data_IF_711016832233
#
_entry.id   IF_711016832233
#
_cell.length_a   1.000
_cell.length_b   1.000
_cell.length_c   1.000
_cell.angle_alpha   90.00
_cell.angle_beta   90.00
_cell.angle_gamma   90.00
#
_symmetry.space_group_name_H-M   'P 1'
#
loop_
_entity.id
_entity.type
_entity.pdbx_description
1 polymer ?
#
# COMPACT_ATOMS: atom_id res chain seq x y z
N UNK A 1 -6.09 -14.36 -24.41
CA UNK A 1 -5.40 -13.07 -23.77
C UNK A 1 -4.62 -12.89 -22.53
N UNK A 2 -4.23 -11.73 -22.49
CA UNK A 2 -3.31 -11.64 -21.52
C UNK A 2 -3.40 -12.49 -20.22
N UNK A 3 -4.47 -12.66 -19.27
CA UNK A 3 -5.34 -13.09 -18.42
C UNK A 3 -5.07 -15.02 -18.48
N UNK A 4 -5.23 -15.34 -19.93
CA UNK A 4 -4.63 -16.93 -20.03
C UNK A 4 -3.48 -17.06 -19.84
N UNK A 5 -2.60 -16.03 -19.46
CA UNK A 5 -1.56 -16.36 -19.14
C UNK A 5 -1.32 -16.76 -18.07
N UNK A 6 -0.49 -17.55 -17.11
CA UNK A 6 -0.30 -17.61 -15.47
C UNK A 6 0.67 -16.57 -15.39
N UNK A 7 0.34 -15.53 -14.39
CA UNK A 7 1.47 -14.60 -14.01
C UNK A 7 2.26 -15.40 -13.17
N UNK A 8 3.66 -14.90 -13.18
CA UNK A 8 4.74 -15.61 -12.00
C UNK A 8 4.50 -14.56 -10.91
N UNK A 9 4.13 -13.35 -10.89
CA UNK A 9 3.67 -12.47 -9.56
C UNK A 9 2.58 -11.55 -9.83
N UNK A 10 1.89 -11.48 -8.63
CA UNK A 10 0.92 -10.57 -8.42
C UNK A 10 1.62 -9.39 -7.57
N UNK A 11 1.38 -8.08 -8.12
CA UNK A 11 1.84 -7.23 -7.00
C UNK A 11 0.49 -6.38 -7.08
N UNK A 12 -0.10 -5.56 -5.50
CA UNK A 12 -0.66 -4.90 -5.00
C UNK A 12 -0.68 -3.72 -4.35
N UNK A 13 -1.56 -2.70 -4.67
CA UNK A 13 -2.08 -1.67 -3.84
C UNK A 13 -2.28 -2.31 -2.79
N UNK A 14 -2.22 -1.10 -1.95
CA UNK A 14 -2.84 -1.69 -0.17
C UNK A 14 -4.00 -0.35 -0.34
N UNK A 15 -4.35 0.89 -0.42
CA UNK A 15 -5.65 1.49 0.05
C UNK A 15 -6.35 1.58 -0.95
N UNK A 16 -7.72 0.67 -0.62
CA UNK A 16 -9.26 0.70 -1.45
C UNK A 16 -8.60 -0.44 -2.02
N UNK A 17 -7.76 -1.60 -1.91
CA UNK A 17 -7.18 -2.80 -2.49
C UNK A 17 -7.65 -3.44 -1.68
N UNK A 18 -6.57 -3.92 -0.61
CA UNK A 18 -6.03 -4.48 -0.11
C UNK A 18 -6.92 -4.73 1.89
N UNK A 19 -7.20 -3.01 1.79
CA UNK A 19 -7.75 -2.43 2.86
C UNK A 19 -8.91 -1.35 2.72
N UNK A 20 -9.91 -1.16 3.29
CA UNK A 20 -10.80 -0.18 3.06
C UNK A 20 -11.13 0.72 4.13
N UNK A 21 -12.23 1.27 3.99
CA UNK A 21 -12.38 2.43 4.87
C UNK A 21 -11.41 3.25 6.12
N UNK A 22 -11.67 3.54 7.10
CA UNK A 22 -10.69 4.42 7.66
C UNK A 22 -10.74 5.63 8.26
N UNK A 23 -10.93 6.03 9.36
CA UNK A 23 -10.97 7.34 9.66
C UNK A 23 -9.66 8.01 9.97
N UNK A 24 -9.27 8.92 9.79
CA UNK A 24 -7.51 9.10 9.79
C UNK A 24 -7.31 9.71 10.97
N UNK A 25 -6.66 8.97 12.24
CA UNK A 25 -6.14 10.10 13.18
C UNK A 25 -5.48 10.37 13.57
N UNK A 26 -4.19 10.95 13.34
CA UNK A 26 -3.17 11.08 13.84
C UNK A 26 -2.90 11.30 15.32
N UNK A 27 -3.94 11.96 16.13
CA UNK A 27 -3.95 11.70 17.76
C UNK A 27 -4.03 10.34 18.29
N UNK A 28 -4.54 9.68 17.45
CA UNK A 28 -4.73 7.84 17.86
C UNK A 28 -3.59 7.36 17.87
N UNK A 29 -3.03 7.68 16.21
CA UNK A 29 -1.92 7.08 16.43
C UNK A 29 -0.43 7.65 17.15
N UNK A 30 -0.65 8.90 17.64
CA UNK A 30 0.76 9.23 18.38
C UNK A 30 0.15 8.86 19.29
N UNK A 31 -0.57 9.00 20.57
CA UNK A 31 -1.19 8.41 21.84
C UNK A 31 -0.70 7.02 22.15
N UNK A 32 -1.10 5.80 21.20
CA UNK A 32 -0.71 4.71 20.93
C UNK A 32 1.07 4.54 21.07
N UNK A 33 1.73 5.26 19.97
CA UNK A 33 3.04 5.60 20.15
C UNK A 33 3.71 5.83 21.21
N UNK A 34 3.01 6.64 22.31
CA UNK A 34 3.85 7.64 23.41
C UNK A 34 3.51 6.80 24.34
N UNK A 35 2.73 5.78 24.34
CA UNK A 35 2.39 4.76 25.40
C UNK A 35 3.62 3.43 25.21
N UNK A 36 4.03 3.45 23.79
CA UNK A 36 4.92 2.17 23.75
C UNK A 36 6.73 2.80 23.95
N UNK A 37 6.35 4.63 24.68
CA UNK A 37 8.15 5.05 24.92
C UNK A 37 8.43 4.57 26.00
N UNK A 38 9.77 4.44 26.46
CA UNK A 38 10.47 4.13 27.87
C UNK A 38 9.72 5.20 28.62
N UNK A 39 9.61 7.01 28.09
CA UNK A 39 9.38 7.52 29.10
C UNK A 39 7.91 8.43 28.64
N UNK A 40 6.71 7.21 28.60
CA UNK A 40 5.47 8.26 28.37
C UNK A 40 5.06 9.30 28.75
N UNK A 41 5.55 9.62 30.35
CA UNK A 41 5.11 10.78 31.18
C UNK A 41 5.86 11.71 30.88
N UNK A 42 6.65 11.89 30.07
CA UNK A 42 7.39 13.03 29.69
C UNK A 42 6.65 14.02 28.53
N UNK A 43 5.59 13.60 28.04
CA UNK A 43 4.70 14.42 27.31
C UNK A 43 3.19 14.36 27.33
N UNK A 44 2.57 14.92 26.34
CA UNK A 44 0.90 14.82 26.59
C UNK A 44 0.59 14.13 25.12
N UNK A 45 -0.90 13.91 24.94
CA UNK A 45 -1.37 13.09 23.66
C UNK A 45 -1.45 14.73 23.08
N UNK A 46 -2.14 15.77 23.91
CA UNK A 46 -2.16 17.30 22.99
C UNK A 46 -0.83 18.19 22.83
N UNK A 47 0.05 17.64 23.50
CA UNK A 47 1.23 17.90 22.65
C UNK A 47 2.25 17.15 21.33
N UNK A 48 1.83 16.27 21.42
CA UNK A 48 2.07 15.40 20.14
C UNK A 48 1.35 15.94 19.13
N UNK A 49 -0.39 16.16 18.97
CA UNK A 49 -1.29 16.41 18.53
C UNK A 49 -0.38 17.71 17.59
N UNK A 50 0.09 18.47 19.07
CA UNK A 50 0.03 20.22 18.20
C UNK A 50 1.45 20.18 17.63
N UNK A 51 2.08 19.27 17.83
CA UNK A 51 3.73 18.82 17.22
C UNK A 51 3.09 18.21 15.79
N UNK A 52 2.65 17.62 15.20
CA UNK A 52 1.89 17.03 14.48
C UNK A 52 1.46 18.23 13.64
N UNK A 53 0.56 18.74 13.93
CA UNK A 53 -0.09 19.79 12.83
C UNK A 53 0.80 21.04 12.63
N UNK A 54 2.02 21.62 13.78
CA UNK A 54 2.85 22.33 13.14
C UNK A 54 4.06 21.85 12.10
N UNK A 55 4.37 20.51 12.44
CA UNK A 55 4.90 20.03 11.55
C UNK A 55 4.59 19.81 10.09
N UNK A 56 2.80 19.53 9.72
CA UNK A 56 2.23 19.29 8.55
C UNK A 56 2.37 20.89 7.80
N UNK A 57 2.00 21.72 8.47
CA UNK A 57 1.96 22.85 8.10
C UNK A 57 3.36 23.77 7.74
N UNK A 58 4.26 23.34 8.34
CA UNK A 58 5.33 23.48 7.74
C UNK A 58 6.40 22.70 6.48
N UNK A 59 5.24 21.82 6.10
CA UNK A 59 6.02 20.72 4.96
C UNK A 59 4.99 21.20 3.85
N UNK A 60 3.99 21.77 4.23
CA UNK A 60 3.24 22.55 3.38
C UNK A 60 1.97 21.73 2.51
N UNK A 61 1.85 20.18 2.91
CA UNK A 61 1.53 19.37 2.51
C UNK A 61 1.61 18.47 1.92
N UNK A 62 3.18 18.54 1.30
CA UNK A 62 3.79 17.39 0.59
C UNK A 62 4.14 17.69 -1.12
N UNK A 63 5.40 17.36 -1.32
CA UNK A 63 5.60 17.48 -2.89
C UNK A 63 4.83 17.03 -3.83
N UNK A 64 4.78 18.08 -4.98
CA UNK A 64 4.11 17.44 -6.28
C UNK A 64 5.18 16.47 -7.15
N UNK A 65 4.83 15.28 -7.31
CA UNK A 65 5.22 14.91 -8.02
C UNK A 65 5.31 14.76 -9.67
N UNK A 66 6.14 15.39 -10.71
CA UNK A 66 5.93 15.47 -12.08
C UNK A 66 4.57 14.98 -12.65
N UNK A 67 3.80 13.70 -12.13
CA UNK A 67 2.61 13.69 -12.21
C UNK A 67 1.40 14.08 -12.05
N UNK A 68 1.61 15.00 -10.71
CA UNK A 68 0.89 16.17 -10.47
C UNK A 68 0.34 14.94 -9.04
N UNK A 69 0.44 14.03 -8.80
CA UNK A 69 0.68 13.26 -7.33
C UNK A 69 0.85 13.72 -5.96
N UNK A 70 -0.30 13.96 -5.56
CA UNK A 70 1.22 14.42 -3.74
C UNK A 70 1.69 13.38 -3.30
N UNK A 71 3.17 13.85 -2.98
CA UNK A 71 3.73 12.60 -2.71
C UNK A 71 3.88 13.26 -1.08
N UNK A 72 3.29 11.92 -0.44
CA UNK A 72 3.32 12.23 0.96
C UNK A 72 4.44 12.35 1.41
N UNK A 73 4.99 13.12 2.46
CA UNK A 73 5.80 13.00 3.06
C UNK A 73 6.69 12.16 3.97
N UNK A 74 7.69 11.13 4.25
CA UNK A 74 7.64 10.70 4.96
C UNK A 74 7.37 10.49 6.05
N UNK A 75 6.55 9.15 6.88
CA UNK A 75 5.89 9.46 8.20
C UNK A 75 7.19 8.93 8.97
N UNK A 76 8.29 8.16 8.27
CA UNK A 76 9.31 8.39 9.63
C UNK A 76 9.98 9.92 9.86
N UNK A 77 10.02 10.35 9.02
CA UNK A 77 10.46 11.63 9.53
C UNK A 77 9.55 12.56 9.79
N UNK A 78 8.33 12.37 9.52
CA UNK A 78 7.20 13.32 10.44
C UNK A 78 7.62 12.56 11.99
N UNK A 79 7.53 11.22 12.51
CA UNK A 79 7.34 11.18 13.67
C UNK A 79 8.90 11.16 14.27
N UNK A 80 10.13 10.90 13.67
CA UNK A 80 11.09 11.57 14.10
C UNK A 80 11.10 13.02 14.87
N UNK A 81 10.40 13.91 13.93
CA UNK A 81 10.55 15.52 14.38
C UNK A 81 9.42 15.25 15.58
N UNK A 82 8.33 15.00 15.65
CA UNK A 82 7.09 14.86 16.83
C UNK A 82 8.16 14.36 18.04
N UNK A 83 8.53 13.08 18.57
CA UNK A 83 9.38 12.50 19.63
C UNK A 83 10.37 12.97 19.59
N UNK A 84 11.38 13.81 18.78
CA UNK A 84 12.79 14.26 19.83
C UNK A 84 11.85 15.59 20.03
N UNK A 85 11.06 16.49 19.53
CA UNK A 85 10.62 17.44 19.71
C UNK A 85 10.02 16.89 21.30
N UNK A 86 9.36 16.29 21.85
CA UNK A 86 8.10 15.72 22.45
C UNK A 86 9.58 15.39 23.54
N UNK A 87 10.52 14.47 23.18
CA UNK A 87 11.56 14.52 23.99
C UNK A 87 11.14 13.15 24.44
N UNK A 88 10.68 12.24 23.72
CA UNK A 88 10.51 10.45 23.46
C UNK A 88 12.09 10.13 22.91
N UNK A 89 11.92 8.33 23.96
CA UNK A 89 12.73 7.82 23.38
C UNK A 89 12.09 5.95 23.79
N UNK A 90 12.48 5.64 22.59
CA UNK A 90 12.37 4.65 21.80
C UNK A 90 13.49 3.33 22.34
N UNK A 91 13.20 2.05 22.37
CA UNK A 91 13.92 0.74 22.43
C UNK A 91 13.70 -0.03 21.21
N UNK A 92 12.26 0.79 20.04
CA UNK A 92 12.09 -0.22 19.22
C UNK A 92 12.31 0.31 18.00
N UNK A 93 12.79 -0.15 16.29
CA UNK A 93 12.61 0.53 15.61
C UNK A 93 11.63 1.58 14.74
N UNK A 94 12.64 2.33 13.97
CA UNK A 94 11.41 3.20 13.44
C UNK A 94 10.04 2.65 12.30
N UNK A 95 10.63 1.84 11.96
CA UNK A 95 9.65 0.69 11.36
C UNK A 95 8.33 0.10 12.23
N UNK A 96 8.74 -0.14 13.64
CA UNK A 96 8.08 -0.49 14.48
C UNK A 96 7.22 0.31 15.16
N UNK A 97 7.73 1.92 14.87
CA UNK A 97 6.71 2.91 15.13
C UNK A 97 6.12 3.09 14.46
N UNK A 98 6.32 3.39 12.96
CA UNK A 98 5.48 3.43 12.14
C UNK A 98 4.10 2.39 12.13
N UNK A 99 4.52 1.31 12.39
CA UNK A 99 3.34 0.20 12.59
C UNK A 99 2.75 0.61 13.46
N UNK A 100 3.32 1.07 15.11
CA UNK A 100 2.36 1.24 15.95
C UNK A 100 1.53 2.52 15.49
N UNK A 101 1.57 3.56 15.34
CA UNK A 101 1.13 4.70 15.18
C UNK A 101 0.06 4.19 14.02
N UNK A 102 0.49 3.44 12.92
CA UNK A 102 -0.29 3.20 11.80
C UNK A 102 -1.59 2.21 11.87
N UNK A 103 -1.46 1.30 13.21
CA UNK A 103 -2.54 0.39 13.85
C UNK A 103 -3.82 0.83 14.45
N UNK A 104 -3.54 2.09 15.02
CA UNK A 104 -3.87 3.13 15.73
C UNK A 104 -4.39 4.27 15.08
N UNK A 105 -3.85 4.99 14.03
CA UNK A 105 -4.26 6.25 13.40
C UNK A 105 -5.83 5.52 12.96
N UNK A 106 -6.52 4.53 12.39
CA UNK A 106 -7.24 4.59 11.31
C UNK A 106 -8.43 3.07 11.91
N UNK A 107 -9.63 2.90 11.44
CA UNK A 107 -10.35 1.75 11.52
C UNK A 107 -10.09 1.02 10.72
N UNK A 108 -9.19 1.08 9.82
CA UNK A 108 -9.64 0.51 8.30
C UNK A 108 -9.42 -1.23 8.47
N UNK A 109 -10.64 -1.75 7.36
CA UNK A 109 -10.57 -3.39 7.80
C UNK A 109 -9.72 -3.65 6.60
N UNK A 110 -9.11 -5.25 6.93
CA UNK A 110 -8.76 -6.18 5.56
C UNK A 110 -10.21 -6.37 4.40
N UNK A 111 -10.44 -5.91 3.02
CA UNK A 111 -11.95 -6.11 2.40
C UNK A 111 -11.96 -7.69 2.48
N UNK A 112 -12.70 -8.12 2.26
CA UNK A 112 -13.58 -9.77 1.96
C UNK A 112 -12.55 -10.09 0.90
N UNK A 113 -12.29 -11.43 1.22
CA UNK A 113 -11.53 -12.08 -0.27
C UNK A 113 -10.32 -11.81 -0.46
N UNK A 114 -9.54 -10.91 0.11
CA UNK A 114 -7.83 -10.74 0.25
C UNK A 114 -7.61 -12.30 0.39
N UNK A 115 -7.54 -12.77 2.21
CA UNK A 115 -7.45 -13.73 2.51
C UNK A 115 -7.02 -15.15 1.73
N UNK A 116 -8.59 -15.12 0.99
CA UNK A 116 -8.85 -16.29 0.77
C UNK A 116 -8.15 -16.03 -1.31
N UNK A 117 -7.78 -15.40 -1.65
CA UNK A 117 -6.97 -14.51 -2.82
C UNK A 117 -5.32 -15.17 -2.35
N UNK A 118 -5.10 -14.36 -1.76
CA UNK A 118 -3.57 -14.83 -1.22
C UNK A 118 -3.19 -16.27 -1.32
N UNK A 119 -4.22 -16.81 -0.05
CA UNK A 119 -3.99 -18.12 0.00
C UNK A 119 -4.24 -19.03 -1.83
N UNK A 120 -4.84 -19.08 -2.29
CA UNK A 120 -5.13 -19.25 -3.79
C UNK A 120 -3.42 -18.83 -4.59
N UNK A 121 -3.56 -17.58 -4.50
CA UNK A 121 -2.07 -17.18 -5.48
C UNK A 121 -0.88 -18.04 -4.52
N UNK A 122 -1.01 -18.16 -3.18
CA UNK A 122 0.21 -19.14 -3.00
C UNK A 122 0.05 -20.67 -3.15
N UNK A 123 -0.88 -20.97 -3.09
CA UNK A 123 -1.18 -22.53 -3.37
C UNK A 123 -0.50 -22.91 -5.31
N UNK A 124 -1.00 -21.83 -5.83
CA UNK A 124 -0.60 -22.02 -7.30
C UNK A 124 0.80 -21.64 -7.16
N UNK A 125 2.00 -21.23 -6.27
CA UNK A 125 3.31 -20.98 -6.59
C UNK A 125 3.05 -19.90 -7.53
N UNK A 126 2.54 -18.60 -7.51
CA UNK A 126 2.65 -17.62 -7.90
C UNK A 126 2.99 -16.39 -6.60
N UNK A 127 4.30 -15.83 -6.94
CA UNK A 127 4.86 -14.69 -6.08
C UNK A 127 3.83 -13.62 -5.79
N UNK A 128 4.08 -12.86 -4.71
CA UNK A 128 3.34 -12.28 -4.47
C UNK A 128 3.82 -10.86 -3.99
N UNK A 129 3.91 -9.36 -3.72
CA UNK A 129 4.24 -8.33 -3.72
C UNK A 129 3.61 -6.77 -3.68
N UNK A 130 4.22 -5.76 -2.92
CA UNK A 130 3.35 -4.90 -3.11
C UNK A 130 4.30 -3.47 -3.51
N UNK A 131 3.43 -2.59 -4.48
CA UNK A 131 3.80 -1.29 -4.82
C UNK A 131 2.50 -0.19 -4.49
N UNK A 132 3.14 0.37 -3.39
CA UNK A 132 1.93 1.47 -3.00
C UNK A 132 2.35 2.46 -2.89
N UNK A 133 1.63 4.06 -2.89
CA UNK A 133 1.93 5.10 -2.79
C UNK A 133 1.32 5.43 -1.38
N UNK A 134 2.80 5.66 -0.20
CA UNK A 134 2.57 5.04 0.85
C UNK A 134 3.39 5.80 1.49
N UNK A 135 3.19 6.90 2.41
CA UNK A 135 3.92 7.38 3.63
C UNK A 135 4.72 6.68 4.52
N UNK A 136 4.68 5.39 4.95
CA UNK A 136 5.61 4.78 5.43
C UNK A 136 6.58 3.47 4.53
N UNK A 137 7.64 3.72 5.46
CA UNK A 137 8.59 3.22 4.85
C UNK A 137 7.97 1.62 4.21
N UNK A 138 8.83 1.22 3.68
CA UNK A 138 8.75 -0.40 3.04
C UNK A 138 8.16 -1.43 4.17
N UNK A 139 9.53 -1.46 5.45
CA UNK A 139 9.77 -1.90 6.18
C UNK A 139 8.42 -1.81 7.20
N UNK A 140 7.85 -0.56 7.36
CA UNK A 140 6.99 -0.36 8.44
C UNK A 140 5.58 -0.92 7.75
N UNK A 141 5.69 -0.30 6.59
CA UNK A 141 4.19 -0.99 5.43
C UNK A 141 4.21 -2.50 5.95
N UNK A 142 5.22 -3.64 5.47
CA UNK A 142 5.58 -4.48 6.14
C UNK A 142 5.19 -5.30 7.60
N UNK A 143 5.25 -4.73 8.37
CA UNK A 143 4.98 -4.98 9.81
C UNK A 143 3.24 -4.97 9.89
N UNK A 144 2.86 -3.98 9.35
CA UNK A 144 1.61 -3.16 9.44
C UNK A 144 0.53 -4.24 8.66
N UNK A 145 0.86 -4.47 7.32
CA UNK A 145 0.76 -5.51 6.78
C UNK A 145 0.11 -6.97 7.21
N UNK A 146 1.24 -7.11 7.88
CA UNK A 146 1.28 -8.64 8.34
C UNK A 146 1.19 -8.47 10.03
N UNK A 147 0.59 -7.79 10.70
CA UNK A 147 -0.33 -7.57 11.31
C UNK A 147 -2.01 -7.87 11.37
N UNK A 148 -2.47 -7.30 10.30
CA UNK A 148 -3.49 -7.50 9.82
C UNK A 148 -3.95 -8.31 9.01
N UNK A 149 -3.28 -9.29 7.94
CA UNK A 149 -3.08 -10.40 7.50
C UNK A 149 -1.61 -11.15 7.69
N UNK A 150 -1.96 -12.01 8.71
CA UNK A 150 -0.56 -12.79 9.27
C UNK A 150 0.24 -13.80 8.12
N UNK A 151 -0.75 -14.40 6.98
CA UNK A 151 -0.58 -15.08 6.35
C UNK A 151 -0.68 -14.60 4.78
N UNK A 152 -0.30 -13.00 4.72
CA UNK A 152 -0.06 -12.56 3.45
C UNK A 152 1.20 -13.39 2.86
N UNK A 153 2.04 -13.24 3.01
CA UNK A 153 3.41 -14.76 2.25
C UNK A 153 3.90 -13.20 1.09
N UNK A 154 4.12 -11.86 1.38
CA UNK A 154 4.67 -10.90 0.25
C UNK A 154 6.27 -10.95 0.44
N UNK A 155 6.25 -11.35 -0.83
CA UNK A 155 8.17 -11.52 -1.02
C UNK A 155 9.13 -10.18 -0.44
N UNK A 156 8.34 -9.20 -1.20
CA UNK A 156 8.94 -7.56 -0.64
C UNK A 156 7.79 -6.48 -1.04
N UNK A 157 7.89 -5.45 -0.41
CA UNK A 157 6.75 -4.52 -0.41
C UNK A 157 7.93 -2.91 -0.86
N UNK A 158 6.92 -2.52 -1.75
CA UNK A 158 7.80 -0.86 -2.00
C UNK A 158 7.26 0.22 -2.18
N UNK A 159 7.58 1.20 -1.42
CA UNK A 159 6.69 2.53 -0.93
C UNK A 159 7.11 3.47 -1.69
N UNK A 160 6.01 4.75 -2.23
CA UNK A 160 6.74 5.46 -2.50
C UNK A 160 7.45 6.48 -1.83
N UNK A 161 7.22 6.64 -0.11
CA UNK A 161 7.99 7.02 0.46
C UNK A 161 9.96 6.96 0.48
N UNK A 162 9.97 5.38 0.23
CA UNK A 162 11.60 4.89 0.00
C UNK A 162 12.15 5.67 -1.07
N UNK A 163 11.26 5.40 -2.00
CA UNK A 163 12.26 5.77 -3.48
C UNK A 163 11.93 7.29 -4.09
N UNK A 164 10.81 7.71 -3.32
CA UNK A 164 10.23 9.13 -4.39
C UNK A 164 9.26 8.70 -5.73
N UNK A 165 9.44 7.68 -5.91
CA UNK A 165 8.41 7.61 -7.28
C UNK A 165 7.18 7.67 -6.58
N UNK A 166 6.05 7.38 -7.58
CA UNK A 166 5.07 7.65 -7.06
C UNK A 166 4.19 7.01 -8.45
N UNK A 167 2.90 5.93 -7.96
CA UNK A 167 2.63 5.22 -9.38
C UNK A 167 1.63 6.92 -9.77
N UNK A 168 1.46 7.16 -11.33
CA UNK A 168 1.49 5.69 -12.09
C UNK A 168 2.78 5.88 -13.06
N UNK A 169 4.05 6.70 -12.54
CA UNK A 169 5.38 6.50 -12.73
C UNK A 169 5.49 5.38 -13.43
N UNK A 170 6.18 4.49 -14.91
CA UNK A 170 6.73 3.40 -14.95
C UNK A 170 7.09 3.08 -14.25
N UNK A 171 8.30 3.48 -13.55
CA UNK A 171 9.40 3.32 -13.18
C UNK A 171 9.59 2.31 -11.76
N UNK A 172 8.40 2.85 -11.07
CA UNK A 172 8.14 2.26 -9.91
C UNK A 172 7.70 0.95 -10.00
N UNK A 173 6.77 0.50 -10.78
CA UNK A 173 6.33 -1.13 -11.42
C UNK A 173 7.64 -1.56 -12.46
N UNK A 174 8.47 -0.95 -12.94
CA UNK A 174 9.34 -1.69 -13.45
C UNK A 174 10.69 -1.93 -12.17
N UNK A 175 10.91 -1.09 -11.35
CA UNK A 175 11.68 -1.27 -9.88
C UNK A 175 11.42 -2.68 -9.56
N UNK A 176 9.87 -2.30 -9.45
CA UNK A 176 9.60 -3.77 -8.22
C UNK A 176 9.81 -5.36 -9.61
N UNK A 177 9.44 -5.27 -10.88
CA UNK A 177 9.88 -6.51 -11.66
C UNK A 177 11.47 -7.03 -11.46
N UNK A 178 12.06 -5.14 -11.58
CA UNK A 178 13.66 -5.94 -11.45
C UNK A 178 14.11 -6.23 -9.83
N UNK A 179 13.55 -5.58 -9.51
CA UNK A 179 14.10 -6.48 -7.77
C UNK A 179 13.49 -7.69 -7.79
N UNK A 180 12.31 -8.34 -8.23
CA UNK A 180 11.77 -9.69 -8.34
C UNK A 180 12.45 -10.82 -9.39
N UNK A 181 13.17 -9.78 -10.34
CA UNK A 181 13.87 -10.69 -12.06
C UNK A 181 13.28 -11.41 -12.38
N UNK A 182 12.28 -10.71 -12.73
CA UNK A 182 11.08 -10.97 -14.07
C UNK A 182 10.99 -9.65 -14.90
N UNK A 183 10.49 -10.28 -15.67
CA UNK A 183 9.91 -9.03 -16.57
C UNK A 183 8.10 -8.30 -16.77
N UNK A 184 8.34 -7.27 -16.32
CA UNK A 184 6.76 -7.12 -16.08
C UNK A 184 5.66 -7.42 -16.97
N UNK A 185 5.69 -8.06 -18.43
CA UNK A 185 5.27 -8.67 -18.66
C UNK A 185 4.64 -9.78 -18.22
N UNK A 186 5.02 -10.51 -17.74
CA UNK A 186 5.14 -11.61 -16.67
C UNK A 186 4.18 -11.34 -15.39
N UNK A 187 3.82 -10.05 -14.88
CA UNK A 187 3.01 -9.59 -13.73
C UNK A 187 1.65 -9.14 -14.05
N UNK A 188 0.85 -9.30 -13.31
CA UNK A 188 -0.14 -8.97 -13.07
C UNK A 188 0.03 -7.65 -12.00
N UNK A 189 -0.57 -6.68 -12.05
CA UNK A 189 -1.07 -5.48 -10.88
C UNK A 189 -2.33 -5.40 -10.63
N UNK A 190 -2.71 -5.30 -9.94
CA UNK A 190 -4.22 -5.32 -9.21
C UNK A 190 -3.80 -3.72 -8.05
N UNK A 191 -5.14 -2.89 -8.59
CA UNK A 191 -5.53 -1.69 -7.85
C UNK A 191 -6.70 -1.90 -8.11
N UNK A 192 -6.99 -0.17 -7.50
CA UNK A 192 -8.46 -0.38 -6.98
C UNK A 192 -8.83 1.64 -7.91
N UNK A 193 -7.56 2.07 -8.31
CA UNK A 193 -7.71 3.30 -9.29
C UNK A 193 -7.29 3.49 -10.64
N UNK A 194 -8.13 3.69 -11.28
CA UNK A 194 -8.17 3.52 -12.85
C UNK A 194 -6.15 4.46 -13.14
N UNK A 195 -6.02 5.84 -12.67
CA UNK A 195 -4.64 6.49 -13.18
C UNK A 195 -3.55 5.84 -12.32
N UNK A 196 -3.06 5.77 -11.22
CA UNK A 196 -2.29 5.36 -10.45
C UNK A 196 -1.88 3.70 -10.36
N UNK A 197 -3.03 2.88 -11.01
CA UNK A 197 -2.44 1.54 -10.84
C UNK A 197 -3.01 0.96 -12.09
N UNK A 198 -4.41 1.45 -12.72
CA UNK A 198 -4.13 0.53 -14.55
C UNK A 198 -3.26 1.05 -15.46
N UNK A 199 -3.32 2.73 -15.39
CA UNK A 199 -2.21 3.29 -16.78
C UNK A 199 -0.87 3.00 -16.26
N UNK A 200 -0.51 3.18 -15.27
CA UNK A 200 0.73 3.03 -14.33
C UNK A 200 0.94 1.46 -14.71
N UNK A 201 0.51 0.50 -14.43
CA UNK A 201 1.09 -0.96 -15.26
C UNK A 201 0.48 -0.79 -16.54
N UNK A 202 0.09 -0.43 -17.28
CA UNK A 202 -0.13 -0.54 -18.49
C UNK A 202 1.14 0.53 -19.01
N UNK A 203 1.86 1.34 -18.40
CA UNK A 203 2.87 2.37 -18.72
C UNK A 203 4.08 1.52 -18.49
N UNK A 204 4.40 0.76 -17.95
CA UNK A 204 5.21 -0.49 -17.20
C UNK A 204 5.30 -2.06 -17.69
N UNK A 205 4.23 -2.04 -18.87
CA UNK A 205 4.10 -3.42 -19.59
C UNK A 205 3.57 -4.49 -18.88
N UNK A 206 3.01 -4.55 -17.67
CA UNK A 206 2.09 -5.24 -16.71
C UNK A 206 0.77 -5.62 -17.30
N UNK A 207 0.33 -6.27 -16.67
CA UNK A 207 -1.31 -6.63 -17.16
C UNK A 207 -2.29 -6.42 -15.69
N UNK A 208 -2.80 -5.03 -15.79
CA UNK A 208 -3.50 -4.12 -14.75
C UNK A 208 -5.20 -5.34 -14.56
N UNK A 209 -5.24 -5.18 -13.16
CA UNK A 209 -6.59 -5.54 -12.59
C UNK A 209 -7.14 -4.42 -11.80
N UNK A 210 -8.40 -3.67 -12.04
CA UNK A 210 -9.11 -3.04 -11.51
C UNK A 210 -10.05 -3.91 -10.15
N UNK A 211 -10.01 -3.11 -9.10
CA UNK A 211 -11.13 -3.99 -8.28
C UNK A 211 -11.61 -2.42 -8.01
N UNK A 212 -13.27 -2.48 -8.71
CA UNK A 212 -14.15 -1.42 -8.87
C UNK A 212 -15.68 -2.10 -7.90
N UNK A 213 -15.27 -2.11 -6.87
CA UNK A 213 -16.44 -2.69 -5.95
C UNK A 213 -17.88 -1.81 -6.40
N UNK A 214 -17.70 -0.88 -6.87
CA UNK A 214 -19.02 -0.54 -7.13
C UNK A 214 -19.81 -0.46 -8.41
N UNK A 215 -18.51 -1.62 -9.58
CA UNK A 215 -18.82 -1.82 -10.76
C UNK A 215 -20.31 -2.72 -10.72
N UNK A 216 -21.07 -2.63 -11.78
CA UNK A 216 -22.50 -3.57 -11.72
C UNK A 216 -22.04 -4.67 -12.47
N UNK A 217 -20.63 -4.87 -12.94
CA UNK A 217 -20.65 -6.76 -13.76
C UNK A 217 -19.05 -6.25 -12.85
N UNK A 218 -19.88 -8.11 -12.35
CA UNK A 218 -18.99 -8.44 -11.29
C UNK A 218 -17.50 -8.87 -11.63
N UNK A 219 -17.66 -9.28 -13.52
CA UNK A 219 -16.22 -9.18 -13.97
C UNK A 219 -16.81 -9.02 -15.40
N UNK A 220 -15.50 -7.85 -15.83
CA UNK A 220 -15.71 -7.48 -17.05
C UNK A 220 -14.68 -6.96 -17.90
N UNK A 221 -14.01 -6.82 -19.27
CA UNK A 221 -13.11 -6.51 -19.56
C UNK A 221 -13.39 -4.97 -20.13
N UNK A 222 -12.65 -3.95 -19.95
CA UNK A 222 -12.70 -2.26 -20.28
C UNK A 222 -11.45 -2.29 -21.63
N UNK A 223 -11.94 -1.53 -22.35
CA UNK A 223 -10.25 -0.98 -23.11
C UNK A 223 -10.07 0.35 -22.66
N UNK A 224 -9.27 0.84 -22.68
CA UNK A 224 -8.57 2.25 -23.30
C UNK A 224 -6.88 2.22 -23.84
N UNK A 225 -7.18 3.05 -24.89
CA UNK A 225 -6.28 3.40 -25.63
C UNK A 225 -5.50 2.20 -26.30
N UNK A 226 -6.68 1.52 -26.82
CA UNK A 226 -5.71 0.04 -27.32
C UNK A 226 -5.45 -1.13 -26.38
N UNK A 227 -5.38 -0.89 -25.12
CA UNK A 227 -5.28 -2.02 -23.98
C UNK A 227 -6.24 -2.19 -23.51
N UNK A 228 -6.34 -3.36 -23.21
CA UNK A 228 -7.68 -4.16 -22.34
C UNK A 228 -6.60 -3.87 -21.21
N UNK A 229 -8.22 -3.90 -20.50
CA UNK A 229 -7.64 -4.26 -18.83
C UNK A 229 -8.82 -5.18 -17.94
N UNK A 230 -8.58 -5.81 -16.93
CA UNK A 230 -9.51 -6.83 -16.46
C UNK A 230 -10.28 -5.51 -15.34
N UNK A 231 -11.55 -6.02 -15.09
CA UNK A 231 -12.43 -5.00 -13.93
C UNK A 231 -13.03 -6.20 -13.45
N UNK A 232 -12.82 -5.87 -11.93
CA UNK A 232 -13.49 -7.25 -11.38
C UNK A 232 -14.13 -6.06 -9.91
N UNK A 233 -15.24 -6.90 -9.22
CA UNK A 233 -15.87 -6.06 -8.42
C UNK A 233 -16.11 -6.53 -6.91
N UNK A 234 -15.15 -7.71 -6.92
CA UNK A 234 -15.03 -8.30 -5.53
C UNK A 234 -13.72 -9.33 -5.92
N UNK A 235 -12.60 -9.94 -4.84
CA UNK A 235 -11.50 -10.40 -5.08
C UNK A 235 -11.79 -12.19 -5.11
N UNK A 236 -13.35 -12.14 -5.34
CA UNK A 236 -13.75 -14.01 -5.19
C UNK A 236 -13.53 -14.31 -6.86
N UNK A 237 -14.06 -12.98 -7.79
CA UNK A 237 -13.79 -13.21 -9.10
C UNK A 237 -12.65 -13.58 -9.79
N UNK A 238 -11.78 -12.97 -9.25
CA UNK A 238 -10.35 -13.25 -9.21
C UNK A 238 -9.66 -14.34 -8.91
N UNK A 239 -9.72 -14.92 -7.79
CA UNK A 239 -9.76 -16.40 -6.89
C UNK A 239 -10.43 -17.01 -7.87
N UNK A 240 -11.65 -17.44 -8.40
CA UNK A 240 -12.33 -17.86 -9.14
C UNK A 240 -11.49 -18.15 -10.38
N UNK A 241 -11.26 -17.38 -11.05
CA UNK A 241 -9.85 -16.96 -12.83
C UNK A 241 -9.31 -17.93 -12.13
N UNK A 242 -8.07 -17.67 -11.18
CA UNK A 242 -7.28 -18.17 -11.01
C UNK A 242 -7.39 -20.07 -10.81
N UNK A 243 -8.50 -20.25 -10.12
CA UNK A 243 -8.23 -21.63 -10.03
C UNK A 243 -9.03 -22.32 -11.17
N UNK A 244 -10.02 -22.29 -12.12
CA UNK A 244 -10.12 -22.42 -12.80
C UNK A 244 -9.09 -22.54 -14.19
N UNK A 245 -8.21 -21.57 -14.34
CA UNK A 245 -7.39 -21.49 -15.32
C UNK A 245 -6.03 -22.09 -15.20
N UNK A 246 -5.67 -22.21 -13.88
CA UNK A 246 -4.28 -22.77 -13.34
C UNK A 246 -4.20 -23.47 -11.88
#
# INVERSE_FOLDING_TARGET
MPYDKKPKMILFDVGGTLFAGGNFSARNGLAALRLAALNPQDTTDDKLALLWDEYSEKIGGGHKSPFGVTLDFPLSGALRYITMNAGLRFDISVAEQEEIFDRYNSDRKVIKGVTELLKTIHSLSIRAAIISNNAMSSEGLGLAIKHWIPEENMEFYLTSSDILLTKPCADIFTTAANYAHLNPADCWYCGDSKRPDVDGAIGAGMTPILLDVNSSAPYEYRTDADREYLVINHWNELTQHLKKHF
#
